data_IF_497796178297
#
_entry.id   IF_497796178297
#
_cell.length_a   1.000
_cell.length_b   1.000
_cell.length_c   1.000
_cell.angle_alpha   90.00
_cell.angle_beta   90.00
_cell.angle_gamma   90.00
#
_symmetry.space_group_name_H-M   'P 1'
#
loop_
_entity.id
_entity.type
_entity.pdbx_description
1 polymer ?
#
# COMPACT_ATOMS: atom_id res chain seq x y z
N UNK A 1 15.05 34.16 -33.22
CA UNK A 1 16.09 33.76 -32.51
C UNK A 1 16.16 33.81 -30.99
N UNK A 2 15.92 33.45 -30.25
CA UNK A 2 15.71 32.32 -29.32
C UNK A 2 14.77 32.38 -28.36
N UNK A 3 13.40 32.07 -27.71
CA UNK A 3 12.27 32.12 -27.01
C UNK A 3 12.72 30.81 -25.99
N UNK A 4 13.99 31.37 -25.29
CA UNK A 4 13.98 29.88 -24.20
C UNK A 4 13.00 29.79 -23.32
N UNK A 5 12.77 28.31 -23.21
CA UNK A 5 11.63 28.21 -22.54
C UNK A 5 12.59 27.67 -21.09
N UNK A 6 13.09 27.76 -19.82
CA UNK A 6 13.38 27.59 -18.69
C UNK A 6 12.34 26.52 -18.14
N UNK A 7 12.55 25.14 -18.44
CA UNK A 7 11.77 24.08 -17.56
C UNK A 7 12.75 24.14 -16.46
N UNK A 8 12.17 25.46 -15.50
CA UNK A 8 12.47 24.68 -14.08
C UNK A 8 11.88 23.68 -13.02
N UNK A 9 12.19 22.09 -13.84
CA UNK A 9 12.09 21.09 -12.80
C UNK A 9 12.58 21.51 -11.51
N UNK A 10 11.57 21.42 -10.39
CA UNK A 10 12.08 21.99 -9.40
C UNK A 10 11.98 20.85 -8.45
N UNK A 11 12.18 19.77 -8.67
CA UNK A 11 13.80 18.29 -8.46
C UNK A 11 13.19 18.29 -6.55
N UNK A 12 11.68 18.60 -6.18
CA UNK A 12 11.56 18.04 -4.90
C UNK A 12 12.08 16.57 -4.76
N UNK A 13 12.80 15.75 -3.70
CA UNK A 13 13.01 14.85 -3.47
C UNK A 13 12.13 14.44 -2.32
N UNK A 14 11.84 15.05 -1.28
CA UNK A 14 11.21 14.71 -0.10
C UNK A 14 9.96 16.17 -0.10
N UNK A 15 8.96 16.05 0.59
CA UNK A 15 7.93 17.30 1.26
C UNK A 15 8.27 16.77 2.75
N UNK A 16 8.14 17.94 3.44
CA UNK A 16 8.24 18.25 4.77
C UNK A 16 7.22 17.62 5.20
N UNK A 17 6.47 16.67 6.42
CA UNK A 17 5.92 16.26 7.43
C UNK A 17 4.96 17.41 7.91
N UNK A 18 5.52 18.60 7.79
CA UNK A 18 4.52 19.71 8.42
C UNK A 18 3.63 20.51 7.19
N UNK A 19 3.63 19.56 5.99
CA UNK A 19 2.83 19.91 4.91
C UNK A 19 1.53 18.94 5.49
N UNK A 20 1.45 18.22 6.28
CA UNK A 20 0.29 17.78 6.61
C UNK A 20 -0.44 17.90 7.67
N UNK A 21 -0.31 18.43 8.53
CA UNK A 21 -0.89 19.94 8.90
C UNK A 21 -1.77 20.75 7.92
N UNK A 22 -1.87 20.96 6.70
CA UNK A 22 -2.83 21.87 5.97
C UNK A 22 -4.07 21.09 6.05
N UNK A 23 -4.78 20.94 7.14
CA UNK A 23 -6.02 19.91 7.71
C UNK A 23 -7.27 20.54 6.79
N UNK A 24 -7.34 21.99 6.21
CA UNK A 24 -8.08 22.46 5.14
C UNK A 24 -8.09 22.13 3.98
N UNK A 25 -6.97 21.37 3.68
CA UNK A 25 -6.69 21.59 2.17
C UNK A 25 -7.56 20.55 1.26
N UNK A 26 -7.82 21.06 0.04
CA UNK A 26 -9.01 19.93 -0.54
C UNK A 26 -8.58 19.23 -1.77
N UNK A 27 -7.06 20.34 -2.40
CA UNK A 27 -6.52 19.36 -3.07
C UNK A 27 -4.49 19.38 -3.26
N UNK A 28 -4.05 18.78 -3.52
CA UNK A 28 -2.66 19.00 -3.73
C UNK A 28 -2.18 17.98 -4.41
N UNK A 29 -1.45 18.83 -5.68
CA UNK A 29 -0.50 18.92 -6.46
C UNK A 29 0.90 19.07 -6.23
N UNK A 30 1.55 17.73 -6.74
CA UNK A 30 3.20 17.68 -5.95
C UNK A 30 3.63 16.47 -7.46
N UNK A 31 3.24 16.72 -8.41
CA UNK A 31 3.33 16.25 -9.73
C UNK A 31 5.00 16.77 -10.35
N UNK A 32 5.60 16.08 -11.09
CA UNK A 32 6.83 16.49 -12.27
C UNK A 32 7.93 17.14 -10.97
N UNK A 33 8.26 16.30 -10.11
CA UNK A 33 9.11 16.39 -9.04
C UNK A 33 10.20 15.04 -9.02
N UNK A 34 11.05 14.86 -7.99
CA UNK A 34 11.83 13.80 -7.50
C UNK A 34 11.58 12.70 -6.49
N UNK A 35 10.20 13.29 -5.97
CA UNK A 35 9.85 12.80 -4.47
C UNK A 35 9.63 11.35 -5.02
N UNK A 36 10.23 10.09 -4.11
CA UNK A 36 10.52 8.91 -3.45
C UNK A 36 9.67 8.45 -2.72
N UNK A 37 8.81 9.00 -1.51
CA UNK A 37 7.57 9.09 -0.78
C UNK A 37 6.62 9.94 -0.85
N UNK A 38 5.52 9.88 -0.31
CA UNK A 38 4.59 10.60 0.08
C UNK A 38 4.58 10.44 1.59
N UNK A 39 4.48 11.66 2.51
CA UNK A 39 4.98 11.86 4.10
C UNK A 39 4.29 11.03 4.94
N UNK A 40 4.34 10.33 6.04
CA UNK A 40 4.27 9.30 6.22
C UNK A 40 2.57 9.44 7.16
N UNK A 41 2.62 11.14 7.42
CA UNK A 41 1.15 11.34 8.08
C UNK A 41 -0.01 12.06 7.04
N UNK A 42 0.31 11.55 5.90
CA UNK A 42 -0.73 12.25 4.47
C UNK A 42 -2.13 11.77 5.28
N UNK A 43 -2.36 10.91 6.12
CA UNK A 43 -3.77 10.79 6.55
C UNK A 43 -4.85 12.20 7.48
N UNK A 44 -3.45 12.80 7.81
CA UNK A 44 -3.91 13.99 8.79
C UNK A 44 -4.93 15.10 7.77
N UNK A 45 -4.22 14.94 6.53
CA UNK A 45 -5.07 15.74 5.82
C UNK A 45 -6.94 15.53 5.49
N UNK A 46 -7.02 15.49 6.70
CA UNK A 46 -8.43 14.74 6.50
C UNK A 46 -9.71 15.29 5.61
N UNK A 47 -9.65 16.68 4.78
CA UNK A 47 -10.57 17.36 4.23
C UNK A 47 -9.84 17.07 2.80
N UNK A 48 -9.03 16.05 2.31
CA UNK A 48 -8.44 16.21 1.04
C UNK A 48 -9.03 15.33 0.11
N UNK A 49 -9.27 15.67 -0.94
CA UNK A 49 -10.23 15.58 -2.19
C UNK A 49 -9.82 14.98 -3.21
N UNK A 50 -8.55 16.01 -3.54
CA UNK A 50 -7.75 15.23 -4.75
C UNK A 50 -6.24 15.31 -4.61
N UNK A 51 -5.85 14.47 -5.08
CA UNK A 51 -4.46 14.41 -5.20
C UNK A 51 -3.43 13.68 -6.08
N UNK A 52 -3.31 14.51 -6.51
CA UNK A 52 -1.74 14.49 -7.73
C UNK A 52 -0.47 14.09 -7.53
N UNK A 53 -0.04 12.90 -7.91
CA UNK A 53 1.29 13.11 -7.72
C UNK A 53 2.27 12.33 -8.70
N UNK A 54 1.90 12.44 -9.97
CA UNK A 54 2.11 11.98 -11.34
C UNK A 54 3.85 12.61 -11.72
N UNK A 55 4.37 11.21 -12.45
CA UNK A 55 5.46 11.78 -12.69
C UNK A 55 6.63 12.33 -11.77
N UNK A 56 6.56 11.26 -10.69
CA UNK A 56 8.23 10.87 -9.81
C UNK A 56 8.42 9.81 -9.56
N UNK A 57 8.90 9.36 -8.20
CA UNK A 57 9.85 8.47 -8.09
C UNK A 57 9.27 7.31 -7.34
N UNK A 58 7.88 7.66 -6.53
CA UNK A 58 7.20 7.22 -5.59
C UNK A 58 7.13 5.66 -5.55
N UNK A 59 7.83 5.41 -4.51
CA UNK A 59 7.92 3.52 -4.53
C UNK A 59 7.22 2.96 -3.93
N UNK A 60 5.68 3.04 -2.69
CA UNK A 60 5.53 2.65 -2.09
C UNK A 60 4.65 4.39 -1.38
N UNK A 61 2.99 4.18 -1.01
CA UNK A 61 2.04 4.78 -0.57
C UNK A 61 2.10 4.39 1.02
N UNK A 62 2.26 5.44 1.97
CA UNK A 62 2.15 5.20 3.40
C UNK A 62 0.60 4.56 4.06
N UNK A 63 0.73 4.00 5.00
CA UNK A 63 -0.89 3.29 5.62
C UNK A 63 -1.63 4.12 5.92
N UNK A 64 -1.47 5.68 6.32
CA UNK A 64 -1.99 6.64 6.45
C UNK A 64 -2.63 7.11 5.50
N UNK A 65 -2.39 7.06 4.36
CA UNK A 65 -3.36 7.35 2.81
C UNK A 65 -4.64 6.69 2.90
N UNK A 66 -4.83 5.58 3.08
CA UNK A 66 -5.82 4.81 3.30
C UNK A 66 -6.80 5.53 4.31
N UNK A 67 -6.65 6.62 5.27
CA UNK A 67 -7.26 6.77 6.14
C UNK A 67 -8.31 8.62 5.58
N UNK A 68 -7.60 8.56 4.78
CA UNK A 68 -8.34 9.91 3.88
C UNK A 68 -9.84 8.93 3.16
N UNK A 69 -10.63 9.33 4.10
CA UNK A 69 -12.00 9.29 3.34
C UNK A 69 -12.72 9.55 2.53
N UNK A 70 -12.76 10.99 2.50
CA UNK A 70 -13.42 12.34 1.34
C UNK A 70 -12.06 12.03 0.58
N UNK A 71 -11.26 11.53 0.04
CA UNK A 71 -10.51 11.22 -0.86
C UNK A 71 -11.32 10.62 -2.30
N UNK A 72 -11.96 11.85 -3.05
CA UNK A 72 -12.18 11.31 -4.89
C UNK A 72 -11.75 10.98 -5.67
N UNK A 73 -10.02 11.71 -5.64
CA UNK A 73 -9.35 11.22 -7.23
C UNK A 73 -7.77 11.35 -6.49
N UNK A 74 -7.35 10.36 -7.37
CA UNK A 74 -6.12 9.97 -6.82
C UNK A 74 -5.18 9.69 -8.09
N UNK A 75 -3.86 10.82 -8.92
CA UNK A 75 -3.38 10.25 -9.60
C UNK A 75 -1.81 10.16 -9.25
N UNK A 76 -1.66 8.92 -9.78
CA UNK A 76 -0.05 8.22 -9.00
C UNK A 76 0.65 8.10 -10.51
N UNK A 77 0.00 8.50 -11.93
CA UNK A 77 0.71 7.52 -12.89
C UNK A 77 2.55 8.32 -12.62
N UNK A 78 3.12 7.34 -14.23
CA UNK A 78 4.55 7.63 -14.01
C UNK A 78 5.26 7.74 -12.66
N UNK A 79 4.73 6.65 -11.65
CA UNK A 79 5.45 6.35 -10.51
C UNK A 79 6.16 4.85 -10.44
N UNK A 80 7.03 4.71 -9.24
CA UNK A 80 8.02 3.86 -8.82
C UNK A 80 7.00 2.46 -8.28
N UNK A 81 6.06 2.40 -8.13
CA UNK A 81 4.98 1.34 -7.52
C UNK A 81 4.55 0.14 -7.74
N UNK A 82 5.04 -0.36 -6.94
CA UNK A 82 5.40 -2.50 -7.08
C UNK A 82 4.15 -2.92 -6.92
N UNK A 83 3.62 -1.93 -5.84
CA UNK A 83 2.25 -2.37 -5.14
C UNK A 83 1.17 -1.92 -3.79
N UNK A 84 0.50 -2.10 -3.95
CA UNK A 84 0.02 -0.96 -2.93
C UNK A 84 -1.28 -1.31 -2.08
N UNK A 85 -1.00 -0.50 -0.92
CA UNK A 85 -1.54 -1.15 0.71
C UNK A 85 -2.61 -2.22 0.51
N UNK A 86 -2.40 -3.13 1.21
CA UNK A 86 -3.62 -4.32 1.56
C UNK A 86 -4.97 -3.13 1.91
N UNK A 87 -5.20 -1.81 2.21
CA UNK A 87 -6.53 -1.64 2.34
C UNK A 87 -6.79 -0.64 1.97
N UNK A 88 -6.00 -0.70 0.47
CA UNK A 88 -6.40 0.63 -0.45
C UNK A 88 -7.89 0.29 -0.91
N UNK A 89 -8.35 -0.28 -0.95
CA UNK A 89 -10.18 -0.25 -0.83
C UNK A 89 -10.98 0.39 0.48
N UNK A 90 -10.35 0.90 1.80
CA UNK A 90 -10.51 1.53 2.34
C UNK A 90 -11.26 3.22 1.74
N UNK A 91 -10.95 3.40 0.63
CA UNK A 91 -10.73 4.94 0.01
C UNK A 91 -12.41 4.55 -0.70
N UNK A 92 -12.95 4.68 0.52
CA UNK A 92 -14.67 4.52 0.09
C UNK A 92 -15.31 5.56 -1.01
N UNK A 93 -14.91 7.27 -0.80
CA UNK A 93 -14.87 7.88 -1.95
C UNK A 93 -14.60 8.05 -3.06
N UNK A 94 -13.77 7.17 -3.33
CA UNK A 94 -12.66 6.82 -4.16
C UNK A 94 -13.42 6.66 -5.69
N UNK A 95 -13.36 7.58 -6.64
CA UNK A 95 -14.05 7.64 -7.93
C UNK A 95 -12.87 7.43 -9.11
N UNK A 96 -11.75 7.99 -8.85
CA UNK A 96 -10.78 8.15 -9.91
C UNK A 96 -9.97 8.00 -9.78
N UNK A 97 -9.09 6.78 -10.42
CA UNK A 97 -7.28 6.51 -10.12
C UNK A 97 -6.72 6.33 -11.06
N UNK A 98 -5.86 7.25 -11.55
CA UNK A 98 -4.57 6.89 -12.41
C UNK A 98 -3.33 6.45 -11.86
N UNK A 99 -2.99 4.89 -11.93
CA UNK A 99 -2.02 3.88 -11.40
C UNK A 99 -1.45 3.71 -13.12
N UNK A 100 -1.47 4.32 -14.07
CA UNK A 100 -0.79 3.72 -15.04
C UNK A 100 1.00 4.22 -14.97
N UNK A 101 1.88 3.19 -15.95
CA UNK A 101 2.82 3.49 -16.25
C UNK A 101 3.34 3.52 -14.75
N UNK A 102 3.58 2.65 -13.84
CA UNK A 102 3.89 2.18 -13.00
C UNK A 102 4.35 0.52 -12.91
N UNK A 103 5.44 0.20 -12.50
CA UNK A 103 5.43 -1.31 -12.47
C UNK A 103 4.80 -2.54 -11.38
N UNK A 104 3.50 -2.51 -11.11
CA UNK A 104 2.77 -2.72 -10.21
C UNK A 104 2.58 -4.44 -10.60
N UNK A 105 2.96 -4.56 -8.96
CA UNK A 105 2.83 -6.47 -9.82
C UNK A 105 1.25 -6.88 -8.43
N UNK A 106 1.51 -6.10 -7.72
CA UNK A 106 0.13 -6.67 -6.83
C UNK A 106 -0.58 -5.14 -5.73
N UNK A 107 -2.03 -4.97 -7.03
CA UNK A 107 -2.16 -5.96 -7.65
C UNK A 107 -1.68 -5.38 -9.12
N UNK A 108 -1.97 -6.57 -9.93
CA UNK A 108 -1.35 -6.63 -11.97
C UNK A 108 -1.95 -5.52 -12.59
N UNK A 109 -1.59 -4.67 -13.59
CA UNK A 109 -2.12 -3.75 -14.08
C UNK A 109 -3.17 -3.89 -14.81
N UNK A 110 -3.94 -5.27 -15.24
CA UNK A 110 -5.26 -5.20 -15.30
C UNK A 110 -6.46 -5.15 -14.71
N UNK A 111 -5.92 -5.13 -13.88
CA UNK A 111 -6.93 -4.75 -12.72
C UNK A 111 -7.04 -3.17 -12.23
N UNK A 112 -6.16 -2.68 -12.29
CA UNK A 112 -6.41 -1.43 -12.23
C UNK A 112 -6.82 -0.58 -13.82
N UNK A 113 -6.72 -1.18 -14.51
CA UNK A 113 -6.47 0.21 -16.00
C UNK A 113 -8.11 0.75 -16.04
N UNK A 114 -9.36 -0.17 -15.60
CA UNK A 114 -10.75 0.38 -15.19
C UNK A 114 -10.26 1.70 -14.61
N UNK A 115 -9.69 2.18 -13.75
CA UNK A 115 -9.25 3.22 -13.12
C UNK A 115 -10.29 3.40 -11.95
N UNK A 116 -10.75 2.64 -11.34
CA UNK A 116 -11.92 2.26 -10.25
C UNK A 116 -11.66 1.52 -9.63
N UNK A 117 -12.17 1.81 -8.25
CA UNK A 117 -11.58 1.07 -6.79
C UNK A 117 -11.94 -0.96 -6.98
N UNK A 118 -12.99 -0.49 -7.45
CA UNK A 118 -13.88 -1.89 -7.04
C UNK A 118 -12.90 -2.87 -7.42
N UNK A 119 -12.44 -2.93 -8.53
CA UNK A 119 -11.62 -4.20 -8.79
C UNK A 119 -10.35 -4.45 -8.12
N UNK A 120 -9.95 -3.15 -7.92
CA UNK A 120 -8.74 -3.36 -6.66
C UNK A 120 -8.91 -3.64 -5.64
N UNK A 121 -9.77 -3.10 -5.09
CA UNK A 121 -10.73 -4.01 -3.29
C UNK A 121 -10.84 -5.48 -3.49
N UNK A 122 -11.47 -5.40 -4.70
CA UNK A 122 -11.84 -7.52 -4.89
C UNK A 122 -10.46 -8.25 -4.40
N UNK A 123 -9.43 -7.47 -5.93
CA UNK A 123 -8.45 -8.32 -5.81
C UNK A 123 -7.77 -8.19 -4.14
N UNK A 124 -7.56 -7.48 -3.84
CA UNK A 124 -6.51 -7.28 -2.56
C UNK A 124 -7.47 -8.18 -1.42
N UNK A 125 -8.59 -7.89 -1.41
CA UNK A 125 -9.13 -8.80 -0.56
C UNK A 125 -9.32 -9.98 -0.89
N UNK A 126 -9.17 -10.45 -2.23
CA UNK A 126 -9.15 -12.00 -2.42
C UNK A 126 -7.55 -12.44 -2.15
N UNK A 127 -5.81 -11.80 -2.68
CA UNK A 127 -4.99 -12.01 -2.10
C UNK A 127 -4.61 -11.76 -0.39
N UNK A 128 -5.18 -11.33 0.12
CA UNK A 128 -5.46 -11.15 1.52
C UNK A 128 -6.03 -12.24 1.88
N UNK A 129 -7.04 -12.97 1.50
CA UNK A 129 -7.80 -13.78 2.13
C UNK A 129 -7.28 -15.31 1.47
N UNK A 130 -6.38 -14.97 0.48
CA UNK A 130 -5.60 -16.52 -0.12
C UNK A 130 -4.36 -16.18 0.59
N UNK A 131 -3.57 -15.78 0.93
CA UNK A 131 -2.71 -15.48 1.87
C UNK A 131 -2.59 -15.72 3.12
N UNK A 132 -4.08 -15.67 3.39
CA UNK A 132 -4.24 -15.92 5.46
C UNK A 132 -3.99 -17.16 5.22
N UNK A 133 -5.30 -17.86 4.33
CA UNK A 133 -5.35 -19.37 3.79
C UNK A 133 -4.57 -20.21 3.71
N UNK A 134 -3.71 -19.93 2.96
CA UNK A 134 -1.83 -20.43 2.70
C UNK A 134 -0.97 -20.33 4.21
N UNK A 135 -0.96 -19.60 4.06
CA UNK A 135 -0.40 -19.26 5.94
C UNK A 135 -0.69 -20.40 6.84
N UNK A 136 -2.51 -20.27 6.86
CA UNK A 136 -2.76 -21.26 7.84
C UNK A 136 -2.61 -22.61 7.33
N UNK A 137 -2.63 -23.05 6.25
CA UNK A 137 -2.07 -24.37 5.91
C UNK A 137 -0.52 -24.85 6.16
N UNK A 138 0.32 -23.88 6.08
CA UNK A 138 1.72 -23.91 6.01
C UNK A 138 1.96 -24.31 7.46
N UNK A 139 1.20 -23.94 8.12
CA UNK A 139 1.22 -23.55 9.58
C UNK A 139 0.46 -24.93 10.49
N UNK A 140 -0.50 -25.38 9.58
CA UNK A 140 -0.89 -26.69 9.89
C UNK A 140 -0.33 -28.46 9.12
N UNK A 141 0.41 -27.94 8.16
CA UNK A 141 1.29 -28.80 7.83
C UNK A 141 2.96 -29.45 8.30
N UNK A 142 3.57 -27.71 8.06
CA UNK A 142 5.10 -27.88 8.96
C UNK A 142 4.96 -28.81 10.09
N UNK A 143 4.29 -28.74 11.38
CA UNK A 143 4.80 -29.00 12.10
C UNK A 143 5.39 -30.90 12.75
N UNK A 144 4.49 -31.67 11.76
CA UNK A 144 4.14 -32.55 11.24
C UNK A 144 5.59 -33.54 10.72
N UNK A 145 6.87 -32.08 10.38
CA UNK A 145 7.46 -32.37 9.83
C UNK A 145 8.68 -32.04 10.17
N UNK A 146 8.51 -31.06 11.30
CA UNK A 146 9.90 -31.01 11.98
C UNK A 146 9.64 -30.79 13.43
N UNK A 147 10.91 -30.46 13.90
CA UNK A 147 10.82 -30.83 15.59
C UNK A 147 10.19 -29.43 16.31
N UNK A 148 9.23 -29.59 17.95
CA UNK A 148 9.13 -28.65 18.45
C UNK A 148 9.77 -27.38 18.40
N UNK A 149 10.99 -27.88 18.35
CA UNK A 149 12.27 -26.56 18.59
C UNK A 149 12.07 -25.77 17.21
N UNK A 150 12.12 -26.75 16.03
CA UNK A 150 12.48 -25.57 14.65
C UNK A 150 10.78 -24.96 14.05
N UNK A 151 9.82 -25.41 14.71
CA UNK A 151 8.67 -25.03 14.12
C UNK A 151 8.53 -23.52 15.48
N UNK A 152 8.55 -23.71 16.39
CA UNK A 152 8.76 -22.69 17.25
C UNK A 152 9.74 -21.37 16.72
N UNK A 153 10.86 -21.98 16.18
CA UNK A 153 12.02 -20.90 15.18
C UNK A 153 11.49 -20.66 14.04
N UNK A 154 10.61 -21.39 13.39
CA UNK A 154 9.54 -20.66 12.17
C UNK A 154 8.63 -19.99 12.24
N UNK A 155 8.13 -19.94 13.59
CA UNK A 155 7.14 -19.44 13.54
C UNK A 155 7.40 -17.81 14.24
N UNK A 156 8.40 -17.60 15.16
CA UNK A 156 9.02 -16.18 15.50
C UNK A 156 9.69 -15.69 14.13
N UNK A 157 10.22 -16.48 13.12
CA UNK A 157 10.60 -15.98 12.05
C UNK A 157 9.15 -15.33 11.15
N UNK A 158 8.36 -15.77 11.36
CA UNK A 158 7.06 -15.35 10.38
C UNK A 158 6.52 -14.25 11.27
N UNK A 159 7.28 -13.80 12.62
CA UNK A 159 6.47 -12.55 13.42
C UNK A 159 5.21 -12.59 13.82
N UNK A 160 5.19 -13.99 14.42
CA UNK A 160 3.50 -14.26 14.88
C UNK A 160 3.50 -14.10 16.31
N UNK A 161 2.59 -13.22 16.76
CA UNK A 161 2.23 -13.32 18.25
C UNK A 161 2.50 -14.76 19.04
N UNK A 162 3.88 -14.50 20.48
CA UNK A 162 3.75 -15.85 20.96
C UNK A 162 2.63 -16.40 21.54
N UNK A 163 1.36 -15.46 21.76
CA UNK A 163 -0.27 -15.88 21.84
C UNK A 163 -0.27 -17.09 20.78
N UNK A 164 -0.07 -16.83 19.14
CA UNK A 164 -0.93 -17.96 18.20
C UNK A 164 0.04 -19.03 18.05
N UNK A 165 1.30 -18.67 18.74
CA UNK A 165 2.62 -20.12 18.59
C UNK A 165 2.01 -21.15 19.00
N UNK A 166 2.04 -20.66 20.79
CA UNK A 166 1.49 -21.06 21.89
C UNK A 166 0.04 -22.19 21.36
N UNK A 167 -1.21 -21.45 20.50
CA UNK A 167 -2.06 -21.84 20.58
C UNK A 167 -2.33 -23.20 19.07
N UNK A 168 -1.28 -22.90 17.72
CA UNK A 168 -0.44 -23.85 17.19
C UNK A 168 0.46 -24.96 17.71
N UNK A 169 1.22 -24.57 18.38
CA UNK A 169 1.64 -26.21 19.71
C UNK A 169 0.93 -26.96 20.20
N UNK A 170 0.14 -25.91 20.83
CA UNK A 170 -1.40 -27.03 21.37
C UNK A 170 -2.03 -27.24 20.67
N UNK A 171 -2.35 -27.14 19.45
CA UNK A 171 -2.95 -28.27 18.74
C UNK A 171 -2.79 -28.68 17.91
N UNK A 172 -0.90 -28.79 18.00
CA UNK A 172 -0.34 -29.79 17.56
C UNK A 172 -0.19 -31.55 18.16
N UNK A 173 -0.48 -31.10 19.58
CA UNK A 173 0.02 -32.29 20.45
C UNK A 173 -1.68 -32.73 20.88
N UNK A 174 -2.46 -31.99 20.40
CA UNK A 174 -4.07 -32.59 20.47
C UNK A 174 -4.52 -33.70 19.18
N UNK A 175 -3.68 -34.13 18.10
CA UNK A 175 -4.05 -34.44 16.96
C UNK A 175 -3.25 -35.92 16.87
N UNK A 176 -1.82 -35.83 17.66
CA UNK A 176 -1.12 -37.26 18.12
C UNK A 176 -1.91 -38.30 18.96
#
# INVERSE_FOLDING_TARGET
MTTGVVYCVWQIKNLPDELCNLTELRELDISYNALTSIPANIGEMKNLERLVAAYNKITYLPKSLTTLTNLLSINLRGNALTSLPTNFGQLQSLKEIDLNENPLVRPPKIVCEGGTLTPIEQYLKYAYEKDKKFLKKVLQLIPNHVSPEDFGYFCSKLHLPASDITALEKSRNSVK
#
